data_IF_735621279490
#
_entry.id   IF_735621279490
#
_cell.length_a   1.000
_cell.length_b   1.000
_cell.length_c   1.000
_cell.angle_alpha   90.00
_cell.angle_beta   90.00
_cell.angle_gamma   90.00
#
_symmetry.space_group_name_H-M   'P 1'
#
loop_
_entity.id
_entity.type
_entity.pdbx_description
1 polymer ?
#
# COMPACT_ATOMS: atom_id res chain seq x y z
N UNK A 1 -29.80 -62.63 -10.04
CA UNK A 1 -29.88 -62.70 -8.69
C UNK A 1 -28.95 -61.85 -8.60
N UNK A 2 -29.05 -60.26 -8.56
CA UNK A 2 -27.49 -59.41 -8.22
C UNK A 2 -28.06 -59.06 -6.72
N UNK A 3 -27.39 -59.63 -5.82
CA UNK A 3 -27.17 -59.26 -4.35
C UNK A 3 -26.75 -57.53 -4.33
N UNK A 4 -27.35 -56.79 -3.64
CA UNK A 4 -27.29 -55.58 -3.07
C UNK A 4 -26.90 -55.35 -1.66
N UNK A 5 -25.01 -55.51 -1.82
CA UNK A 5 -24.43 -55.17 -0.33
C UNK A 5 -24.49 -53.57 -0.23
N UNK A 6 -25.80 -53.60 0.82
CA UNK A 6 -25.27 -52.00 1.64
C UNK A 6 -24.61 -51.99 2.50
N UNK A 7 -23.55 -50.74 1.83
CA UNK A 7 -22.50 -50.30 3.03
C UNK A 7 -23.46 -49.26 4.20
N UNK A 8 -23.11 -49.54 5.26
CA UNK A 8 -23.29 -48.70 6.37
C UNK A 8 -22.63 -48.07 6.74
N UNK A 9 -23.03 -46.45 6.75
CA UNK A 9 -22.83 -45.28 7.10
C UNK A 9 -21.34 -45.56 8.10
N UNK A 10 -20.30 -45.79 7.48
CA UNK A 10 -19.14 -45.23 8.70
C UNK A 10 -19.12 -43.81 9.73
N UNK A 11 -19.04 -44.62 10.53
CA UNK A 11 -19.34 -43.46 11.87
C UNK A 11 -18.23 -42.27 11.59
N UNK A 12 -18.36 -41.33 11.64
CA UNK A 12 -17.22 -40.13 11.35
C UNK A 12 -16.75 -40.02 12.69
N UNK A 13 -15.30 -40.36 12.79
CA UNK A 13 -14.61 -39.97 14.34
C UNK A 13 -14.55 -38.55 14.12
N UNK A 14 -15.38 -38.44 15.32
CA UNK A 14 -15.22 -36.96 15.99
C UNK A 14 -13.57 -37.26 16.05
N UNK A 15 -12.99 -35.78 15.46
CA UNK A 15 -11.40 -35.64 15.77
C UNK A 15 -11.46 -34.99 17.06
N UNK A 16 -11.25 -35.90 18.19
CA UNK A 16 -11.06 -35.08 19.64
C UNK A 16 -9.60 -33.82 19.35
N UNK A 17 -10.33 -33.12 19.57
CA UNK A 17 -9.65 -31.38 19.57
C UNK A 17 -8.17 -31.57 20.45
N UNK A 18 -7.21 -31.40 19.54
CA UNK A 18 -6.17 -31.74 20.23
C UNK A 18 -5.89 -30.58 21.45
N UNK A 19 -5.80 -31.13 22.74
CA UNK A 19 -5.79 -30.38 23.68
C UNK A 19 -4.73 -28.82 23.95
N UNK A 20 -3.91 -29.08 23.07
CA UNK A 20 -2.77 -27.90 23.29
C UNK A 20 -3.09 -27.24 22.26
N UNK A 21 -3.73 -27.60 21.33
CA UNK A 21 -4.41 -26.26 20.32
C UNK A 21 -5.42 -26.14 21.11
N UNK A 22 -6.65 -26.46 21.76
CA UNK A 22 -7.47 -25.76 22.74
C UNK A 22 -6.73 -24.82 23.59
N UNK A 23 -5.73 -25.64 23.97
CA UNK A 23 -5.17 -24.34 25.52
C UNK A 23 -4.48 -23.07 25.17
N UNK A 24 -3.93 -23.29 23.52
CA UNK A 24 -3.64 -22.12 22.91
C UNK A 24 -4.42 -21.37 22.13
N UNK A 25 -5.48 -21.94 22.02
CA UNK A 25 -6.32 -21.01 21.41
C UNK A 25 -7.10 -19.82 22.35
N UNK A 26 -7.69 -20.49 23.89
CA UNK A 26 -8.62 -19.87 25.09
C UNK A 26 -6.98 -18.76 25.67
N UNK A 27 -5.53 -19.40 25.57
CA UNK A 27 -4.58 -18.17 26.17
C UNK A 27 -4.34 -17.27 25.14
N UNK A 28 -4.52 -17.39 23.63
CA UNK A 28 -4.66 -16.25 22.68
C UNK A 28 -5.65 -15.80 22.36
N UNK A 29 -6.84 -15.94 23.26
CA UNK A 29 -8.26 -15.34 23.17
C UNK A 29 -8.48 -14.63 24.27
N UNK A 30 -7.33 -15.07 25.55
CA UNK A 30 -7.90 -13.97 26.63
C UNK A 30 -6.53 -12.74 26.66
N UNK A 31 -5.27 -12.89 25.36
CA UNK A 31 -4.28 -11.20 25.38
C UNK A 31 -5.59 -10.49 25.08
N UNK A 32 -5.24 -9.16 25.53
CA UNK A 32 -5.51 -8.09 25.43
C UNK A 32 -5.91 -7.91 23.52
N UNK A 33 -7.14 -7.56 22.98
CA UNK A 33 -7.15 -7.18 21.84
C UNK A 33 -6.24 -6.02 21.07
N UNK A 34 -5.17 -6.11 20.19
CA UNK A 34 -4.20 -4.97 19.68
C UNK A 34 -5.55 -3.77 19.42
N UNK A 35 -5.39 -2.45 20.12
CA UNK A 35 -6.24 -1.21 20.23
C UNK A 35 -5.90 -0.75 18.86
N UNK A 36 -6.79 -0.34 17.41
CA UNK A 36 -7.09 -0.05 16.75
C UNK A 36 -5.87 1.62 16.80
N UNK A 37 -5.27 1.67 15.45
CA UNK A 37 -4.42 3.05 15.45
C UNK A 37 -5.00 4.44 15.74
N UNK A 38 -6.21 4.50 15.36
CA UNK A 38 -7.54 5.32 15.64
C UNK A 38 -7.19 5.70 17.00
N UNK A 39 -7.27 4.75 18.12
CA UNK A 39 -6.69 4.85 19.02
C UNK A 39 -5.77 5.07 20.03
N UNK A 40 -4.70 5.33 19.05
CA UNK A 40 -3.16 5.43 19.32
C UNK A 40 -2.65 6.59 19.28
N UNK A 41 -3.68 7.71 18.62
CA UNK A 41 -3.07 8.85 17.75
C UNK A 41 -3.09 9.86 18.80
N UNK A 42 -1.40 10.64 18.10
CA UNK A 42 -1.15 11.78 19.45
C UNK A 42 -1.68 13.07 19.36
N UNK A 43 -3.06 12.83 18.53
CA UNK A 43 -3.85 14.48 18.23
C UNK A 43 -2.67 14.99 17.06
N UNK A 44 -2.60 14.44 16.13
CA UNK A 44 -1.76 15.08 15.12
C UNK A 44 -2.44 15.27 13.86
N UNK A 45 -2.61 15.71 13.23
CA UNK A 45 -3.08 16.48 11.59
C UNK A 45 -2.51 17.30 11.03
N UNK A 46 -2.41 17.05 9.79
CA UNK A 46 -1.63 17.27 8.57
C UNK A 46 -2.88 18.56 8.05
N UNK A 47 -2.10 19.65 7.79
CA UNK A 47 -2.64 20.72 7.14
C UNK A 47 -3.06 20.94 5.56
N UNK A 48 -4.46 21.04 5.85
CA UNK A 48 -4.62 21.37 4.09
C UNK A 48 -3.96 22.78 3.23
N UNK A 49 -3.02 22.44 2.65
CA UNK A 49 -2.56 23.74 1.57
C UNK A 49 -3.06 24.41 0.55
N UNK A 50 -3.80 23.49 -0.13
CA UNK A 50 -4.28 23.13 -1.81
C UNK A 50 -4.94 21.78 -2.25
N UNK A 51 -6.08 22.70 -3.07
CA UNK A 51 -6.47 21.21 -3.44
C UNK A 51 -6.67 21.45 -5.43
N UNK A 52 -6.31 20.12 -5.66
CA UNK A 52 -6.78 20.44 -7.31
C UNK A 52 -7.93 19.01 -7.62
N UNK A 53 -8.47 19.34 -8.67
CA UNK A 53 -9.34 18.51 -9.60
C UNK A 53 -8.80 17.56 -10.88
N UNK A 54 -7.84 17.35 -10.99
CA UNK A 54 -6.98 16.63 -11.96
C UNK A 54 -8.20 15.17 -12.55
N UNK A 55 -8.09 15.36 -14.00
CA UNK A 55 -8.81 14.22 -14.42
C UNK A 55 -8.09 12.43 -14.14
N UNK A 56 -8.61 11.65 -13.81
CA UNK A 56 -8.05 10.22 -13.58
C UNK A 56 -7.34 10.11 -12.15
N UNK A 57 -6.91 11.11 -11.34
CA UNK A 57 -6.55 10.75 -9.98
C UNK A 57 -7.41 9.94 -9.30
N UNK A 58 -7.28 8.93 -9.58
CA UNK A 58 -8.03 7.49 -8.40
C UNK A 58 -7.46 6.70 -8.16
N UNK A 59 -6.31 6.58 -7.87
CA UNK A 59 -5.14 5.53 -7.17
C UNK A 59 -4.19 6.18 -6.69
N UNK A 60 -3.56 7.27 -7.46
CA UNK A 60 -2.09 7.58 -6.46
C UNK A 60 -2.00 9.08 -7.25
N UNK A 61 -0.87 9.61 -6.52
CA UNK A 61 -0.63 10.55 -7.33
C UNK A 61 1.12 10.34 -7.14
N UNK A 62 2.04 11.06 -7.92
CA UNK A 62 3.46 11.30 -7.72
C UNK A 62 4.06 12.83 -7.69
N UNK A 63 4.81 13.33 -7.49
CA UNK A 63 5.51 14.69 -7.51
C UNK A 63 6.68 14.81 -8.27
N UNK A 64 7.04 16.01 -8.53
CA UNK A 64 8.38 16.07 -8.88
C UNK A 64 8.72 17.78 -9.00
N UNK A 65 9.62 18.36 -8.96
CA UNK A 65 10.05 19.74 -8.73
C UNK A 65 8.96 20.98 -9.39
N UNK A 66 8.59 20.20 -10.07
CA UNK A 66 7.41 21.40 -11.29
C UNK A 66 5.75 21.02 -11.55
N UNK A 67 6.04 19.52 -10.76
CA UNK A 67 4.48 18.71 -11.70
C UNK A 67 3.91 18.03 -10.42
N UNK A 68 2.99 17.50 -10.93
CA UNK A 68 2.21 16.37 -9.65
C UNK A 68 1.41 15.80 -10.72
N UNK A 69 1.63 14.44 -10.67
CA UNK A 69 1.19 12.79 -11.88
C UNK A 69 0.32 12.53 -11.32
N UNK A 70 -1.34 12.99 -11.44
CA UNK A 70 -2.41 12.13 -11.02
C UNK A 70 -2.27 10.92 -12.05
N UNK A 71 -2.72 9.87 -10.94
CA UNK A 71 -2.65 8.46 -11.42
C UNK A 71 -4.21 7.37 -11.00
N UNK A 72 -4.33 7.08 -12.10
CA UNK A 72 -5.42 6.05 -12.12
C UNK A 72 -5.28 4.05 -12.76
N UNK A 73 -5.69 4.05 -13.06
CA UNK A 73 -5.81 2.47 -12.92
C UNK A 73 -4.85 1.98 -14.51
N UNK A 74 -4.97 2.88 -15.30
CA UNK A 74 -4.43 3.10 -16.95
C UNK A 74 -4.52 4.25 -17.41
N UNK A 75 -4.23 4.96 -16.65
CA UNK A 75 -4.21 6.53 -17.01
C UNK A 75 -3.00 7.20 -16.05
N UNK A 76 -2.23 8.21 -16.81
CA UNK A 76 -1.54 8.89 -15.94
C UNK A 76 -1.14 10.77 -16.44
N UNK A 77 -1.76 11.39 -15.57
CA UNK A 77 -2.05 12.46 -16.53
C UNK A 77 -1.02 13.81 -15.41
N UNK A 78 -0.46 14.69 -16.12
CA UNK A 78 0.90 15.33 -15.41
C UNK A 78 0.28 16.62 -15.89
N UNK A 79 0.40 17.42 -14.49
CA UNK A 79 -0.27 18.80 -14.28
C UNK A 79 0.69 19.99 -13.28
N UNK A 80 0.47 20.74 -13.71
CA UNK A 80 1.40 22.28 -13.29
C UNK A 80 1.44 22.03 -11.75
N UNK A 81 2.35 22.32 -11.13
CA UNK A 81 2.09 22.48 -9.55
C UNK A 81 1.32 23.78 -8.87
N UNK A 82 1.41 24.78 -10.11
CA UNK A 82 1.07 26.32 -9.82
C UNK A 82 0.14 26.25 -10.24
N UNK A 83 -0.40 26.02 -11.07
CA UNK A 83 -1.28 26.40 -12.20
C UNK A 83 -2.08 24.94 -11.93
N UNK A 84 -2.42 23.82 -11.82
CA UNK A 84 -2.74 22.82 -11.85
C UNK A 84 -3.72 22.23 -13.24
N UNK A 85 -2.77 23.30 -14.61
CA UNK A 85 -3.39 22.61 -16.00
C UNK A 85 -2.57 21.50 -16.22
N UNK A 86 -3.54 20.71 -17.21
CA UNK A 86 -3.10 19.30 -17.49
C UNK A 86 -2.11 19.49 -18.72
N UNK A 87 -0.53 19.11 -18.28
CA UNK A 87 0.63 19.61 -19.46
C UNK A 87 0.78 18.31 -20.49
N UNK A 88 0.49 17.15 -19.64
CA UNK A 88 0.91 16.00 -20.70
C UNK A 88 -0.29 14.55 -20.08
N UNK A 89 -0.76 13.63 -20.80
CA UNK A 89 -1.08 12.39 -20.43
C UNK A 89 -0.82 10.85 -21.37
N UNK A 90 -0.89 10.34 -20.42
CA UNK A 90 -0.97 9.04 -21.21
C UNK A 90 -2.21 7.98 -20.58
N UNK A 91 -2.81 7.49 -21.42
CA UNK A 91 -3.91 6.53 -21.37
C UNK A 91 -3.50 5.13 -21.91
N UNK A 92 -3.59 4.46 -21.52
CA UNK A 92 -3.44 2.79 -21.31
C UNK A 92 -4.77 2.24 -22.17
N UNK A 93 -4.78 0.71 -22.78
CA UNK A 93 -6.24 0.50 -23.36
C UNK A 93 -6.70 -0.11 -22.34
N UNK A 94 -8.01 -0.30 -22.40
CA UNK A 94 -9.10 -0.63 -21.06
C UNK A 94 -8.55 -2.33 -21.46
N UNK A 95 -8.48 -2.86 -20.49
CA UNK A 95 -8.33 -4.17 -20.71
C UNK A 95 -6.72 -4.68 -21.26
N UNK A 96 -5.94 -3.78 -21.61
CA UNK A 96 -4.69 -4.09 -22.23
C UNK A 96 -3.49 -4.53 -20.95
N UNK A 97 -2.31 -4.45 -21.24
CA UNK A 97 -1.15 -4.94 -20.75
C UNK A 97 -1.37 -4.17 -18.89
N UNK A 98 -1.83 -2.93 -19.03
CA UNK A 98 -1.80 -2.29 -17.41
C UNK A 98 -2.87 -2.44 -17.06
N UNK A 99 -3.29 -2.99 -16.35
CA UNK A 99 -4.50 -3.19 -15.33
C UNK A 99 -4.89 -2.74 -14.16
N UNK A 100 -3.87 -1.86 -13.79
CA UNK A 100 -4.07 -1.40 -11.61
C UNK A 100 -2.07 -0.55 -11.49
N UNK A 101 -2.64 0.47 -12.30
CA UNK A 101 -1.30 1.15 -11.80
C UNK A 101 -1.97 1.60 -10.22
N UNK A 102 -0.89 2.20 -8.92
CA UNK A 102 -0.92 2.28 -7.94
C UNK A 102 -0.19 3.56 -7.55
N UNK A 103 0.65 3.33 -6.74
CA UNK A 103 1.54 4.40 -6.27
C UNK A 103 2.66 4.51 -7.23
N UNK A 104 3.48 5.86 -7.44
CA UNK A 104 4.29 6.21 -8.11
C UNK A 104 5.38 7.06 -7.53
N UNK A 105 6.73 7.36 -8.15
CA UNK A 105 7.32 8.28 -7.37
C UNK A 105 7.89 8.93 -8.75
N UNK A 106 8.79 10.06 -8.30
CA UNK A 106 10.25 10.34 -9.40
C UNK A 106 11.30 9.45 -8.43
N UNK A 107 12.17 8.65 -9.56
CA UNK A 107 13.07 7.76 -9.04
C UNK A 107 14.12 7.88 -10.27
N UNK A 108 15.47 8.51 -9.50
CA UNK A 108 16.58 8.23 -10.84
C UNK A 108 16.29 9.33 -11.99
N UNK A 109 15.46 10.51 -12.17
CA UNK A 109 14.89 11.24 -13.13
C UNK A 109 13.72 10.32 -14.04
N UNK A 110 13.75 9.50 -13.66
CA UNK A 110 11.92 8.55 -13.70
C UNK A 110 10.92 8.20 -13.58
N UNK A 111 9.97 8.21 -13.87
CA UNK A 111 7.97 8.11 -13.06
C UNK A 111 8.58 6.79 -13.01
N UNK A 112 8.21 5.93 -11.86
CA UNK A 112 7.89 4.79 -11.49
C UNK A 112 6.84 4.75 -10.99
N UNK A 113 6.13 3.73 -11.44
CA UNK A 113 4.43 3.67 -10.87
C UNK A 113 4.58 2.11 -10.57
N UNK A 114 4.19 1.31 -9.56
CA UNK A 114 3.93 0.56 -8.90
C UNK A 114 2.62 0.00 -9.83
N UNK A 115 2.83 -1.39 -10.36
CA UNK A 115 0.97 -1.73 -10.90
C UNK A 115 1.39 -3.29 -10.51
N UNK A 116 0.09 -3.90 -11.03
CA UNK A 116 -0.32 -5.40 -10.63
C UNK A 116 -1.85 -5.44 -11.32
N UNK A 117 -1.87 -6.84 -11.46
CA UNK A 117 -3.05 -7.66 -11.95
C UNK A 117 -4.45 -7.04 -11.43
N UNK A 118 -4.30 -6.97 -9.86
CA UNK A 118 -5.62 -6.48 -9.24
C UNK A 118 -6.81 -6.45 -9.99
N UNK A 119 -7.83 -7.10 -9.66
CA UNK A 119 -8.17 -8.40 -8.69
C UNK A 119 -8.04 -9.58 -9.33
N UNK A 120 -7.34 -10.00 -10.41
CA UNK A 120 -7.25 -10.92 -10.80
C UNK A 120 -6.22 -12.04 -9.83
N UNK A 121 -6.35 -13.63 -10.25
CA UNK A 121 -5.32 -14.18 -9.55
C UNK A 121 -4.77 -15.17 -10.66
N UNK A 122 -3.67 -15.91 -10.51
CA UNK A 122 -2.73 -15.53 -9.60
C UNK A 122 -2.24 -13.91 -9.65
N UNK A 123 -2.15 -13.45 -8.70
CA UNK A 123 -1.79 -11.77 -8.52
C UNK A 123 -0.01 -11.85 -9.39
N UNK A 124 -0.25 -11.05 -10.34
CA UNK A 124 1.40 -10.52 -10.70
C UNK A 124 1.67 -8.80 -10.40
N UNK A 125 2.88 -8.92 -10.30
CA UNK A 125 3.11 -7.01 -10.21
C UNK A 125 4.23 -6.72 -10.83
N UNK A 126 4.00 -5.46 -11.43
CA UNK A 126 5.53 -4.98 -12.27
C UNK A 126 5.75 -3.75 -11.65
N UNK A 127 6.67 -3.22 -12.16
CA UNK A 127 6.96 -1.97 -12.20
C UNK A 127 7.05 -1.63 -13.58
N UNK A 128 6.53 -0.29 -13.78
CA UNK A 128 6.18 0.84 -14.98
C UNK A 128 7.17 1.92 -14.70
N UNK A 129 8.03 2.11 -15.58
CA UNK A 129 8.83 3.30 -15.88
C UNK A 129 8.28 4.40 -17.29
N UNK A 130 8.13 5.40 -16.75
CA UNK A 130 7.83 6.71 -17.95
C UNK A 130 8.66 7.34 -17.65
N UNK A 131 8.50 8.23 -18.97
CA UNK A 131 9.61 9.38 -19.13
C UNK A 131 8.57 10.54 -18.67
N UNK A 132 9.47 10.95 -17.85
CA UNK A 132 8.48 12.33 -16.73
C UNK A 132 7.86 13.56 -17.84
N UNK A 133 9.21 13.70 -18.70
CA UNK A 133 8.78 15.27 -19.58
C UNK A 133 7.47 14.96 -20.29
N UNK A 134 7.39 13.18 -21.00
CA UNK A 134 6.45 13.01 -22.00
C UNK A 134 5.04 12.28 -21.79
N UNK A 135 5.57 11.84 -20.42
CA UNK A 135 4.30 10.49 -20.13
C UNK A 135 4.36 9.29 -20.66
N UNK A 136 5.63 8.94 -21.35
CA UNK A 136 5.63 7.91 -22.65
C UNK A 136 6.09 6.58 -21.46
N UNK A 137 5.67 5.33 -21.51
CA UNK A 137 6.24 4.31 -21.16
C UNK A 137 7.73 4.16 -21.78
N UNK A 138 8.21 3.70 -20.84
CA UNK A 138 10.09 3.37 -21.69
C UNK A 138 10.21 1.65 -21.23
N UNK A 139 10.24 1.33 -19.97
CA UNK A 139 10.35 -0.27 -19.89
C UNK A 139 9.10 -0.44 -18.70
N UNK A 140 9.48 -2.06 -18.61
CA UNK A 140 8.33 -2.53 -17.62
C UNK A 140 9.70 -3.62 -16.40
N UNK A 141 9.34 -3.70 -15.55
CA UNK A 141 10.39 -5.07 -14.60
C UNK A 141 9.39 -5.47 -14.03
N UNK A 142 9.21 -7.02 -14.31
CA UNK A 142 7.95 -7.58 -14.10
C UNK A 142 8.87 -8.36 -12.65
N UNK A 143 7.84 -8.25 -11.19
CA UNK A 143 8.41 -9.21 -10.17
C UNK A 143 7.56 -10.69 -9.77
N UNK A 144 6.50 -10.78 -11.01
CA UNK A 144 6.05 -12.00 -11.17
C UNK A 144 4.59 -12.12 -10.06
N UNK A 145 4.67 -13.85 -9.59
CA UNK A 145 3.77 -13.90 -8.92
C UNK A 145 3.48 -13.78 -7.25
N UNK A 146 4.88 -14.02 -6.77
CA UNK A 146 5.77 -14.34 -5.67
C UNK A 146 4.90 -13.54 -4.75
N UNK A 147 4.68 -12.01 -4.76
CA UNK A 147 4.62 -11.45 -3.22
C UNK A 147 3.07 -10.79 -3.04
N UNK A 148 2.35 -10.71 -3.79
CA UNK A 148 0.75 -9.82 -3.92
C UNK A 148 0.94 -8.73 -4.85
N UNK A 149 0.12 -8.03 -5.03
CA UNK A 149 -0.27 -6.64 -5.59
C UNK A 149 0.55 -5.81 -5.26
N UNK A 150 1.52 -5.07 -5.86
CA UNK A 150 2.60 -4.07 -5.48
C UNK A 150 1.47 -2.49 -5.44
N UNK A 151 1.55 -2.12 -4.74
CA UNK A 151 1.41 -1.15 -4.14
C UNK A 151 1.55 0.26 -3.86
N UNK A 152 3.28 -0.19 -4.16
CA UNK A 152 4.45 1.31 -3.86
C UNK A 152 5.42 0.63 -3.60
N UNK A 153 6.85 1.52 -4.34
CA UNK A 153 8.34 1.07 -4.17
C UNK A 153 8.58 2.57 -4.38
N UNK A 154 10.07 1.97 -3.57
CA UNK A 154 10.89 3.72 -3.43
C UNK A 154 12.40 2.79 -3.26
N UNK A 155 12.77 3.44 -3.96
CA UNK A 155 14.83 3.18 -3.20
C UNK A 155 15.23 4.29 -2.62
N UNK A 156 15.77 3.59 -1.60
CA UNK A 156 16.35 4.33 -0.16
C UNK A 156 17.70 3.59 0.56
N UNK A 157 18.52 4.51 0.32
CA UNK A 157 20.19 4.07 0.36
C UNK A 157 20.51 2.37 0.09
N UNK A 158 20.18 2.43 -1.38
CA UNK A 158 21.37 1.79 -2.20
C UNK A 158 20.03 0.38 -2.14
N UNK A 159 19.01 0.55 -1.88
CA UNK A 159 18.02 -1.19 -1.57
C UNK A 159 16.42 -0.02 -2.11
N UNK A 160 15.49 -1.21 -2.98
CA UNK A 160 14.44 -1.17 -3.44
C UNK A 160 13.54 -1.17 -1.69
N UNK A 161 12.57 -0.62 -1.56
CA UNK A 161 11.74 -1.10 -0.52
C UNK A 161 10.10 -0.66 -1.31
N UNK A 162 9.54 -1.67 -0.91
CA UNK A 162 8.08 -1.97 -1.33
C UNK A 162 7.12 -2.74 -1.28
N UNK A 163 6.05 -2.13 -1.20
CA UNK A 163 4.92 -2.89 -0.56
C UNK A 163 4.28 -3.90 -1.08
N UNK A 164 3.95 -5.13 -0.39
CA UNK A 164 2.68 -5.76 -1.51
C UNK A 164 1.64 -6.63 -0.20
N UNK A 165 0.63 -5.82 -0.96
CA UNK A 165 -0.70 -6.03 -0.51
C UNK A 165 -1.54 -7.35 -0.79
N UNK A 166 -2.12 -8.02 0.32
CA UNK A 166 -3.27 -8.89 0.52
C UNK A 166 -4.38 -8.34 0.96
N UNK A 167 -5.57 -8.64 0.18
CA UNK A 167 -7.11 -8.44 0.77
C UNK A 167 -7.77 -9.19 1.42
N UNK A 168 -8.81 -8.67 1.72
CA UNK A 168 -10.12 -9.94 2.54
C UNK A 168 -10.84 -10.23 2.03
N UNK A 169 -10.96 -9.91 0.91
CA UNK A 169 -12.32 -10.10 -0.34
C UNK A 169 -11.63 -10.47 -1.66
N UNK A 170 -11.55 -9.55 -2.58
CA UNK A 170 -11.46 -9.07 -3.94
C UNK A 170 -9.90 -9.53 -3.73
N UNK A 171 -9.38 -10.25 -5.35
CA UNK A 171 -7.72 -10.80 -5.43
C UNK A 171 -7.29 -10.98 -3.98
N UNK A 172 -7.68 -12.21 -2.92
CA UNK A 172 -7.58 -12.84 -1.78
C UNK A 172 -6.89 -14.36 -2.57
N UNK A 173 -6.08 -14.57 -1.92
CA UNK A 173 -5.17 -15.90 -2.86
C UNK A 173 -5.33 -16.90 -1.05
N UNK A 174 -5.77 -18.04 -1.73
CA UNK A 174 -6.35 -19.27 -0.25
C UNK A 174 -4.91 -19.31 0.23
N UNK A 175 -5.49 -18.87 1.51
CA UNK A 175 -4.28 -19.00 2.62
C UNK A 175 -3.83 -18.01 2.94
N UNK A 176 -4.21 -16.62 2.48
CA UNK A 176 -3.62 -15.33 2.26
C UNK A 176 -4.77 -14.45 2.83
N UNK A 177 -4.38 -13.25 3.44
CA UNK A 177 -5.48 -11.95 4.30
C UNK A 177 -4.64 -10.73 4.07
N UNK A 178 -5.22 -9.77 4.53
CA UNK A 178 -4.16 -8.21 4.83
C UNK A 178 -3.60 -8.65 5.48
N UNK A 179 -3.43 -9.31 6.94
CA UNK A 179 -2.24 -9.25 7.53
C UNK A 179 -0.91 -10.25 7.03
N UNK A 180 -1.26 -10.84 5.84
CA UNK A 180 0.17 -11.09 5.19
C UNK A 180 0.69 -10.04 3.94
N UNK A 181 0.31 -8.81 4.34
CA UNK A 181 0.77 -7.16 3.64
C UNK A 181 2.10 -7.23 4.58
N UNK A 182 2.91 -7.06 3.84
CA UNK A 182 4.34 -6.81 3.55
C UNK A 182 5.23 -5.62 3.17
N UNK A 183 6.39 -5.11 3.75
CA UNK A 183 7.00 -4.48 3.43
C UNK A 183 8.02 -5.24 2.93
N UNK A 184 9.08 -5.25 2.29
CA UNK A 184 9.99 -6.09 1.52
C UNK A 184 11.38 -4.85 1.25
N UNK A 185 12.28 -5.53 1.69
CA UNK A 185 13.75 -4.90 0.95
C UNK A 185 14.47 -5.81 -0.24
N UNK A 186 14.93 -4.89 -1.45
CA UNK A 186 15.52 -6.00 -2.51
C UNK A 186 16.40 -5.14 -2.88
N UNK A 187 17.08 -6.21 -3.24
CA UNK A 187 18.38 -5.70 -4.23
C UNK A 187 18.20 -5.08 -5.28
N UNK A 188 18.95 -4.70 -6.10
CA UNK A 188 18.76 -3.85 -7.73
C UNK A 188 18.51 -4.99 -8.53
N UNK A 189 18.84 -6.27 -8.19
CA UNK A 189 17.94 -7.39 -9.12
C UNK A 189 16.53 -7.47 -8.22
N UNK A 190 16.04 -6.69 -7.98
CA UNK A 190 15.10 -7.56 -7.08
C UNK A 190 14.77 -8.89 -6.35
N UNK A 191 16.05 -8.80 -5.57
CA UNK A 191 16.31 -10.47 -4.76
C UNK A 191 15.67 -9.50 -3.35
N UNK A 192 14.76 -10.29 -3.01
CA UNK A 192 14.04 -10.37 -1.30
C UNK A 192 15.44 -10.49 -0.38
N UNK A 193 15.82 -9.52 0.54
CA UNK A 193 16.54 -9.34 1.10
C UNK A 193 16.08 -9.78 2.44
N UNK A 194 15.14 -8.98 3.14
CA UNK A 194 14.46 -8.59 4.32
C UNK A 194 12.79 -8.25 4.13
N UNK A 195 11.93 -8.49 4.94
CA UNK A 195 10.62 -8.73 4.86
C UNK A 195 10.22 -8.57 6.65
N UNK A 196 9.29 -7.40 6.32
CA UNK A 196 8.24 -7.29 7.57
C UNK A 196 6.49 -6.80 7.54
N UNK A 197 6.34 -7.49 8.21
CA UNK A 197 4.42 -7.30 8.32
C UNK A 197 4.37 -6.00 9.10
N UNK A 198 3.01 -5.50 8.84
CA UNK A 198 2.42 -4.61 8.92
C UNK A 198 2.17 -5.07 10.97
N UNK A 199 2.01 -4.02 11.85
CA UNK A 199 1.30 -4.07 13.10
C UNK A 199 -0.23 -4.22 12.94
N UNK A 200 -1.04 -5.45 14.05
CA UNK A 200 -2.38 -5.73 13.99
C UNK A 200 -3.16 -4.28 14.28
N UNK A 201 -2.97 -3.35 15.00
CA UNK A 201 -4.17 -2.44 15.10
C UNK A 201 -3.57 -1.74 13.96
N UNK A 202 -2.58 -0.92 12.91
CA UNK A 202 -3.08 -1.11 11.37
C UNK A 202 -3.60 -1.77 10.62
N UNK A 203 -3.12 -2.88 10.41
CA UNK A 203 -4.00 -3.87 9.71
C UNK A 203 -5.44 -3.72 9.96
N UNK A 204 -5.75 -3.90 11.77
CA UNK A 204 -7.18 -3.92 12.02
C UNK A 204 -7.38 -2.44 11.85
N UNK A 205 -7.38 -1.24 11.70
CA UNK A 205 -7.57 -0.46 11.01
C UNK A 205 -8.42 -0.37 9.54
N UNK A 206 -7.40 -0.93 8.22
CA UNK A 206 -7.95 -1.01 7.32
C UNK A 206 -9.12 -1.99 6.88
N UNK A 207 -9.86 -2.93 8.02
CA UNK A 207 -11.04 -3.50 7.54
C UNK A 207 -10.39 -4.77 6.26
N UNK A 208 -11.27 -4.33 5.39
CA UNK A 208 -10.88 -5.85 4.33
C UNK A 208 -9.87 -5.09 3.42
N UNK A 209 -9.66 -4.19 3.50
CA UNK A 209 -8.60 -3.18 2.77
C UNK A 209 -7.21 -3.91 2.84
N UNK A 210 -5.99 -3.09 2.22
CA UNK A 210 -4.75 -2.89 2.91
C UNK A 210 -3.84 -1.63 2.41
N UNK A 211 -2.47 -1.93 2.81
CA UNK A 211 -1.45 -0.78 2.33
C UNK A 211 -1.71 -0.32 1.14
N UNK A 212 -2.40 1.12 0.77
CA UNK A 212 -2.19 1.40 -0.37
C UNK A 212 -1.33 2.47 -0.91
N UNK A 213 -0.82 3.02 0.25
CA UNK A 213 0.65 3.94 0.30
C UNK A 213 1.48 3.65 0.93
N UNK A 214 2.80 4.37 0.61
CA UNK A 214 4.22 4.06 1.53
C UNK A 214 4.92 5.14 0.65
N UNK A 215 6.36 5.81 1.80
CA UNK A 215 7.05 6.20 1.60
C UNK A 215 7.84 6.52 2.57
N UNK A 216 9.31 6.52 2.71
CA UNK A 216 10.04 7.04 3.90
C UNK A 216 10.31 8.54 3.68
N UNK A 217 10.02 9.15 5.43
CA UNK A 217 10.59 10.36 5.41
C UNK A 217 12.30 10.81 5.87
N UNK A 218 12.03 11.99 5.64
CA UNK A 218 13.53 12.51 5.98
C UNK A 218 14.18 11.97 7.63
N UNK A 219 12.75 11.61 8.03
CA UNK A 219 13.25 11.47 9.52
C UNK A 219 13.58 10.07 9.80
N UNK A 220 13.73 9.38 8.69
CA UNK A 220 13.62 7.32 8.74
C UNK A 220 12.68 6.86 8.75
N UNK A 221 12.00 7.30 9.17
CA UNK A 221 10.37 6.68 9.29
C UNK A 221 9.61 6.10 8.67
N UNK A 222 8.73 5.34 8.21
CA UNK A 222 8.21 4.78 7.50
C UNK A 222 7.02 5.01 7.38
N UNK A 223 6.39 6.00 6.37
CA UNK A 223 4.97 6.06 6.49
C UNK A 223 3.71 5.83 5.34
N UNK A 224 2.53 5.23 5.92
CA UNK A 224 1.85 4.58 5.14
C UNK A 224 0.28 5.32 5.58
N UNK A 225 -0.24 4.73 4.32
CA UNK A 225 -1.80 4.69 4.38
C UNK A 225 -2.32 3.23 4.00
N UNK A 226 -3.57 3.49 4.80
CA UNK A 226 -4.64 2.41 4.53
C UNK A 226 -5.27 2.65 2.85
N UNK A 227 -6.61 2.40 2.58
CA UNK A 227 -7.38 2.45 1.22
C UNK A 227 -8.30 3.63 1.24
N UNK A 228 -8.89 3.71 3.02
CA UNK A 228 -10.20 4.35 2.40
C UNK A 228 -10.21 5.59 4.40
N UNK A 229 -9.00 5.46 4.89
CA UNK A 229 -9.04 5.85 5.81
C UNK A 229 -8.38 7.53 5.68
N UNK A 230 -9.08 8.13 6.22
CA UNK A 230 -8.04 9.79 6.51
C UNK A 230 -6.69 9.77 7.11
N UNK A 231 -5.98 8.41 7.32
CA UNK A 231 -4.97 7.92 8.20
C UNK A 231 -3.85 8.08 7.62
N UNK A 232 -2.44 8.34 7.99
CA UNK A 232 -1.16 8.51 7.37
C UNK A 232 -0.21 8.11 8.67
N UNK A 233 -0.18 6.27 8.94
CA UNK A 233 0.70 5.50 9.76
C UNK A 233 2.12 6.02 9.71
N UNK A 234 2.76 6.27 10.65
CA UNK A 234 4.04 6.11 10.75
C UNK A 234 4.77 4.73 11.65
N UNK A 235 5.49 4.88 11.00
CA UNK A 235 6.12 3.23 11.50
C UNK A 235 7.68 3.36 11.44
N UNK A 236 8.39 2.60 12.00
CA UNK A 236 9.76 2.09 12.01
C UNK A 236 9.98 0.83 11.72
N UNK A 237 11.05 0.37 11.51
CA UNK A 237 12.20 -0.93 11.58
C UNK A 237 11.95 -1.15 12.77
N UNK A 238 11.90 -2.88 13.03
CA UNK A 238 11.99 -2.91 14.79
C UNK A 238 13.43 -3.48 14.81
N UNK A 239 13.96 -3.34 15.90
CA UNK A 239 15.47 -3.61 16.06
C UNK A 239 15.55 -5.83 16.36
N UNK A 240 14.25 -5.71 16.60
CA UNK A 240 13.95 -7.45 16.50
C UNK A 240 12.83 -8.10 16.06
N UNK A 241 12.58 -8.95 15.18
CA UNK A 241 11.36 -9.23 14.48
C UNK A 241 10.91 -9.25 13.46
N UNK A 242 9.95 -9.58 13.24
CA UNK A 242 9.55 -9.32 11.29
C UNK A 242 8.18 -8.48 11.50
N UNK A 243 7.76 -7.68 12.77
CA UNK A 243 6.64 -6.97 12.22
C UNK A 243 7.01 -5.41 12.81
N UNK A 244 6.93 -4.45 11.77
CA UNK A 244 7.20 -2.81 11.72
C UNK A 244 6.44 -2.37 12.91
N UNK A 245 7.19 -1.99 13.70
CA UNK A 245 7.13 -1.02 14.98
C UNK A 245 5.67 0.19 14.68
N UNK A 246 4.74 0.41 15.44
CA UNK A 246 3.89 1.74 15.21
C UNK A 246 4.59 2.63 16.07
N UNK A 247 4.63 3.78 15.23
CA UNK A 247 4.94 5.48 16.09
C UNK A 247 3.87 5.62 16.30
N UNK A 248 3.04 6.32 15.61
CA UNK A 248 2.03 7.23 15.65
C UNK A 248 0.97 7.10 14.66
N UNK A 249 -0.23 7.59 14.34
CA UNK A 249 -1.03 8.48 13.37
C UNK A 249 -1.15 9.70 13.25
N UNK A 250 -1.27 9.46 11.89
CA UNK A 250 -1.54 11.61 11.63
C UNK A 250 -3.12 11.45 10.44
N UNK A 251 -3.54 12.36 11.39
CA UNK A 251 -5.09 12.55 10.34
C UNK A 251 -4.92 13.50 9.25
N UNK A 252 -5.25 13.04 7.81
CA UNK A 252 -4.91 13.79 6.63
C UNK A 252 -6.03 14.23 6.12
N UNK A 253 -6.44 15.16 5.48
CA UNK A 253 -7.50 15.81 4.53
C UNK A 253 -7.59 15.33 3.58
N UNK A 254 -7.37 14.02 3.29
CA UNK A 254 -7.62 12.53 2.16
C UNK A 254 -7.50 11.59 2.04
N UNK A 255 -8.68 10.96 1.46
CA UNK A 255 -8.55 9.48 2.32
C UNK A 255 -7.27 8.78 1.70
N UNK A 256 -7.38 7.39 2.27
CA UNK A 256 -6.50 6.26 2.00
C UNK A 256 -6.15 6.15 0.49
N UNK A 257 -5.25 5.88 0.11
CA UNK A 257 -4.77 5.84 -1.28
C UNK A 257 -3.09 5.65 -1.50
N UNK A 258 -2.44 5.49 -2.39
CA UNK A 258 -1.49 6.22 -2.61
C UNK A 258 -0.91 7.71 -2.69
N UNK A 259 -0.04 8.02 -2.15
CA UNK A 259 0.63 9.20 -1.65
C UNK A 259 1.71 9.79 -2.07
N UNK A 260 2.54 10.85 -2.41
CA UNK A 260 3.93 11.25 -2.20
C UNK A 260 4.28 12.15 -1.59
N UNK A 261 5.73 12.36 -1.14
CA UNK A 261 6.22 13.58 -0.94
C UNK A 261 6.53 14.76 -1.82
N UNK A 262 6.05 15.35 -1.50
CA UNK A 262 6.94 16.78 -2.28
C UNK A 262 8.08 17.13 -1.51
N UNK A 263 9.19 16.07 -2.65
CA UNK A 263 10.82 16.49 -2.02
C UNK A 263 11.90 17.95 -2.05
N UNK A 264 10.91 18.55 -2.90
CA UNK A 264 11.35 20.28 -2.79
C UNK A 264 10.61 21.14 -1.58
N UNK A 265 9.87 20.48 -0.93
CA UNK A 265 9.35 21.46 -0.12
C UNK A 265 8.73 20.44 1.08
N UNK A 266 9.92 20.81 2.08
CA UNK A 266 9.74 19.82 3.54
C UNK A 266 8.63 19.47 4.03
N UNK A 267 7.75 18.55 4.89
CA UNK A 267 7.18 17.92 5.46
C UNK A 267 5.96 17.99 4.09
N UNK A 268 5.97 18.40 2.79
CA UNK A 268 4.40 18.82 1.95
C UNK A 268 4.60 17.18 1.63
N UNK A 269 3.08 16.76 1.46
CA UNK A 269 2.53 15.55 0.51
C UNK A 269 1.49 15.68 -0.18
N UNK A 270 1.43 15.49 -1.16
CA UNK A 270 0.58 15.01 -2.31
C UNK A 270 -0.63 14.15 -2.27
N UNK A 271 -1.82 13.88 -1.60
CA UNK A 271 -2.62 12.26 -1.48
C UNK A 271 -4.21 12.70 -2.63
N UNK A 272 -4.71 11.72 -2.65
CA UNK A 272 -5.89 12.21 -3.41
C UNK A 272 -7.16 11.31 -2.60
N UNK A 273 -8.01 12.06 -3.12
CA UNK A 273 -9.62 11.67 -2.62
C UNK A 273 -10.19 10.92 -3.94
N UNK A 274 -9.92 9.39 -3.41
CA UNK A 274 -10.46 8.37 -4.71
C UNK A 274 -12.08 8.60 -5.31
N UNK A 275 -12.73 9.20 -4.45
CA UNK A 275 -14.14 9.10 -4.54
C UNK A 275 -14.91 10.47 -5.26
N UNK A 276 -13.76 12.14 -5.49
CA UNK A 276 -14.05 12.84 -5.73
C UNK A 276 -13.17 13.33 -7.30
N UNK A 277 -12.16 12.22 -7.56
CA UNK A 277 -10.46 12.22 -7.85
C UNK A 277 -10.04 13.74 -7.73
N UNK A 278 -10.41 14.24 -6.51
CA UNK A 278 -9.29 15.21 -6.02
C UNK A 278 -7.44 15.07 -5.78
N UNK A 279 -6.92 16.06 -6.14
CA UNK A 279 -5.36 15.91 -5.09
C UNK A 279 -5.40 16.54 -4.49
N UNK A 280 -5.14 16.52 -2.97
CA UNK A 280 -5.02 17.23 -1.93
C UNK A 280 -3.39 17.45 -1.37
N UNK A 281 -2.96 18.35 -1.23
CA UNK A 281 -2.03 18.64 -0.84
C UNK A 281 -1.90 19.31 0.52
N UNK A 282 -0.47 18.94 1.79
CA UNK A 282 -1.19 18.69 2.70
C UNK A 282 0.37 19.49 3.27
N UNK A 283 0.77 19.92 4.38
CA UNK A 283 1.65 20.09 5.54
C UNK A 283 1.82 19.06 6.55
N UNK A 284 2.43 18.30 6.54
CA UNK A 284 2.54 16.99 7.83
C UNK A 284 3.42 17.63 9.14
N UNK A 285 2.82 17.58 10.05
CA UNK A 285 3.63 18.15 11.66
C UNK A 285 4.86 17.25 11.77
N UNK A 286 5.60 17.76 12.25
CA UNK A 286 6.83 17.68 12.70
C UNK A 286 6.55 16.67 13.86
N UNK A 287 7.27 15.28 14.03
CA UNK A 287 6.99 14.76 15.60
C UNK A 287 7.40 15.25 16.38
N UNK A 288 7.20 15.17 17.29
CA UNK A 288 7.52 15.37 18.93
C UNK A 288 8.44 14.59 19.31
N UNK A 289 9.85 14.87 19.88
CA UNK A 289 10.60 13.80 19.92
C UNK A 289 10.82 13.11 20.63
N UNK A 290 9.47 12.78 21.62
CA UNK A 290 9.51 11.81 22.42
C UNK A 290 8.91 10.17 21.38
N UNK A 291 8.57 10.44 19.83
CA UNK A 291 8.39 9.82 18.76
C UNK A 291 9.22 9.30 18.17
N UNK A 292 9.94 9.93 18.03
CA UNK A 292 11.67 9.45 17.03
C UNK A 292 12.15 8.83 17.75
#
# INVERSE_FOLDING_TARGET
>A
LFGFVAFAPGHAAEKSADPVREATRVWLASLPAAPKAEQMHHGLVAEEVRRWKPRGANQGVAVDAKHFYGIGNYVVGKYDKVTGERVAEWVGLRGGATVHLNGGLIQDGQLVLAHSNFPQLPMASSLEYFDPASVRPVKSVSLGIRHGSLTWAEKKDGFWWACFAHYNDQGTAPGTDNRSTMVGKFDENWQLLESWLFPPQVVASWGKSSCSGGSWGDDGLLYTTGHDASELYVLRLPKMGVTLEYVTMIKVPFEGQSWAWDRTDRRVIYGIIRRTGEVVVAKVPELPAALR
#
